data_IF_632442377755
#
_entry.id   IF_632442377755
#
_cell.length_a   1.000
_cell.length_b   1.000
_cell.length_c   1.000
_cell.angle_alpha   90.00
_cell.angle_beta   90.00
_cell.angle_gamma   90.00
#
_symmetry.space_group_name_H-M   'P 1'
#
loop_
_entity.id
_entity.type
_entity.pdbx_description
1 polymer ?
#
# COMPACT_ATOMS: atom_id res chain seq x y z
N UNK A 1 -21.84 14.37 7.87
CA UNK A 1 -21.19 13.03 7.59
C UNK A 1 -19.69 13.50 7.73
N UNK A 2 -18.65 13.17 8.01
CA UNK A 2 -17.03 14.25 7.60
C UNK A 2 -16.93 12.64 6.65
N UNK A 3 -16.71 13.15 5.14
CA UNK A 3 -16.02 12.23 4.38
C UNK A 3 -14.91 11.33 4.68
N UNK A 4 -13.97 11.94 5.74
CA UNK A 4 -12.79 11.10 6.10
C UNK A 4 -13.29 9.50 7.24
N UNK A 5 -14.52 9.84 7.56
CA UNK A 5 -15.14 8.63 8.06
C UNK A 5 -15.26 7.80 6.86
N UNK A 6 -15.60 7.80 5.67
CA UNK A 6 -15.20 6.87 4.83
C UNK A 6 -14.02 5.98 4.64
N UNK A 7 -13.21 6.83 4.70
CA UNK A 7 -11.72 6.64 4.50
C UNK A 7 -11.39 5.60 5.62
N UNK A 8 -11.55 5.59 7.03
CA UNK A 8 -11.45 4.70 7.79
C UNK A 8 -12.08 3.44 8.02
N UNK A 9 -13.41 3.40 7.49
CA UNK A 9 -14.57 2.43 7.25
C UNK A 9 -13.70 1.46 6.05
N UNK A 10 -13.21 1.95 4.98
CA UNK A 10 -12.36 1.31 3.58
C UNK A 10 -10.99 0.35 4.47
N UNK A 11 -10.26 1.50 4.96
CA UNK A 11 -9.17 0.82 5.68
C UNK A 11 -9.18 -0.48 6.80
N UNK A 12 -10.55 0.24 7.38
CA UNK A 12 -10.28 -0.85 8.60
C UNK A 12 -11.16 -2.24 7.80
N UNK A 13 -12.13 -1.92 6.69
CA UNK A 13 -12.26 -3.19 6.00
C UNK A 13 -11.04 -3.99 5.07
N UNK A 14 -10.42 -3.19 4.94
CA UNK A 14 -9.40 -3.95 4.01
C UNK A 14 -8.33 -4.87 5.19
N UNK A 15 -7.79 -4.04 6.45
CA UNK A 15 -7.58 -4.99 7.62
C UNK A 15 -8.08 -6.29 8.08
N UNK A 16 -9.60 -5.96 8.29
CA UNK A 16 -10.49 -7.24 8.83
C UNK A 16 -10.01 -8.40 7.54
N UNK A 17 -9.28 -8.48 6.41
CA UNK A 17 -8.49 -9.44 5.61
C UNK A 17 -7.46 -9.91 6.25
N UNK A 18 -7.01 -8.96 6.55
CA UNK A 18 -5.50 -9.58 6.78
C UNK A 18 -5.38 -10.62 7.76
N UNK A 19 -5.91 -11.14 8.83
CA UNK A 19 -5.74 -12.14 9.45
C UNK A 19 -6.17 -13.38 8.88
N UNK A 20 -7.16 -13.18 7.88
CA UNK A 20 -7.71 -14.19 7.00
C UNK A 20 -6.75 -14.76 5.52
N UNK A 21 -6.02 -13.73 5.10
CA UNK A 21 -5.22 -13.99 3.73
C UNK A 21 -3.79 -14.54 4.35
N UNK A 22 -3.17 -13.73 5.47
CA UNK A 22 -1.79 -13.44 5.67
C UNK A 22 -1.56 -15.11 5.71
N UNK A 23 -2.37 -16.32 6.21
CA UNK A 23 -2.15 -17.34 6.77
C UNK A 23 -1.65 -18.47 5.32
N UNK A 24 -3.20 -17.97 4.38
CA UNK A 24 -2.54 -18.65 2.75
C UNK A 24 -1.43 -18.05 2.44
N UNK A 25 -1.13 -16.55 2.33
CA UNK A 25 0.58 -16.00 1.83
C UNK A 25 1.41 -16.89 2.46
N UNK A 26 1.40 -16.86 3.74
CA UNK A 26 2.52 -17.71 4.55
C UNK A 26 2.76 -19.39 4.05
N UNK A 27 1.59 -19.64 3.96
CA UNK A 27 1.63 -21.08 3.75
C UNK A 27 2.21 -21.25 2.30
N UNK A 28 1.51 -20.53 1.44
CA UNK A 28 2.71 -20.87 0.12
C UNK A 28 3.69 -20.54 -0.13
N UNK A 29 4.27 -18.99 0.35
CA UNK A 29 5.47 -18.80 0.51
C UNK A 29 6.29 -19.75 0.61
N UNK A 30 6.32 -20.40 1.64
CA UNK A 30 6.80 -21.87 2.30
C UNK A 30 7.27 -22.58 1.42
N UNK A 31 5.95 -22.96 1.05
CA UNK A 31 5.52 -23.93 -0.04
C UNK A 31 6.54 -23.90 -1.03
N UNK A 32 7.04 -22.73 -1.77
CA UNK A 32 7.74 -22.30 -2.54
C UNK A 32 9.36 -22.17 -2.17
N UNK A 33 9.12 -22.01 -1.22
CA UNK A 33 10.91 -21.58 -0.49
C UNK A 33 10.96 -19.79 -0.35
N UNK A 34 9.78 -19.12 -0.94
CA UNK A 34 10.03 -17.41 -0.69
C UNK A 34 9.73 -17.18 0.55
N UNK A 35 10.39 -15.71 1.23
CA UNK A 35 10.07 -15.04 2.31
C UNK A 35 8.41 -14.52 1.96
N UNK A 36 7.64 -13.84 3.03
CA UNK A 36 6.26 -13.33 2.35
C UNK A 36 6.63 -12.28 1.22
N UNK A 37 7.87 -11.51 2.20
CA UNK A 37 7.81 -10.39 1.38
C UNK A 37 8.44 -10.68 -0.42
N UNK A 38 8.71 -11.76 -0.42
CA UNK A 38 9.46 -12.28 -2.21
C UNK A 38 7.84 -12.49 -2.85
N UNK A 39 7.35 -13.40 -2.00
CA UNK A 39 6.10 -13.58 -2.70
C UNK A 39 4.85 -12.35 -3.22
N UNK A 40 4.95 -11.38 -2.44
CA UNK A 40 4.16 -10.39 -2.81
C UNK A 40 5.05 -9.28 -3.86
N UNK A 41 6.34 -9.34 -3.72
CA UNK A 41 7.05 -8.69 -4.75
C UNK A 41 6.59 -9.16 -5.99
N UNK A 42 7.06 -11.10 -5.89
CA UNK A 42 6.46 -11.37 -7.24
C UNK A 42 5.04 -11.71 -7.77
N UNK A 43 4.46 -10.72 -7.14
CA UNK A 43 2.74 -11.24 -7.55
C UNK A 43 2.47 -9.32 -7.76
N UNK A 44 3.65 -8.92 -8.01
CA UNK A 44 3.49 -7.56 -8.13
C UNK A 44 4.47 -7.20 -9.40
N UNK A 45 5.51 -8.02 -9.57
CA UNK A 45 5.90 -8.14 -10.55
C UNK A 45 5.26 -7.85 -12.31
N UNK A 46 4.49 -8.73 -12.73
CA UNK A 46 3.18 -8.83 -13.49
C UNK A 46 2.62 -7.68 -14.13
N UNK A 47 2.54 -6.62 -13.08
CA UNK A 47 1.53 -5.47 -13.22
C UNK A 47 2.43 -4.64 -13.87
N UNK A 48 3.63 -4.36 -14.26
CA UNK A 48 4.85 -3.23 -14.59
C UNK A 48 5.03 -4.17 -16.41
N UNK A 49 4.25 -5.01 -16.55
CA UNK A 49 4.76 -5.17 -18.19
C UNK A 49 4.07 -4.32 -19.10
N UNK A 50 4.84 -3.97 -20.44
CA UNK A 50 5.91 -3.85 -20.59
C UNK A 50 7.07 -4.46 -20.14
N UNK A 51 7.34 -3.31 -19.18
CA UNK A 51 8.10 -2.78 -18.56
C UNK A 51 8.93 -3.76 -17.72
N UNK A 52 10.25 -3.99 -17.57
CA UNK A 52 10.66 -5.01 -16.25
C UNK A 52 10.52 -4.60 -15.24
N UNK A 53 10.44 -5.33 -14.07
CA UNK A 53 11.02 -4.79 -12.58
C UNK A 53 11.88 -4.18 -12.46
N UNK A 54 12.40 -3.48 -11.79
CA UNK A 54 13.26 -3.29 -11.23
C UNK A 54 13.32 -2.41 -9.64
N UNK A 55 14.22 -2.51 -8.80
CA UNK A 55 14.17 -1.99 -7.46
C UNK A 55 14.24 0.07 -7.65
N UNK A 56 14.13 0.40 -8.93
CA UNK A 56 14.35 2.10 -9.36
C UNK A 56 12.20 1.76 -9.32
N UNK A 57 11.47 0.90 -10.31
CA UNK A 57 10.41 1.15 -10.41
C UNK A 57 9.38 0.61 -8.85
N UNK A 58 9.85 -0.12 -8.36
CA UNK A 58 9.44 -0.73 -7.14
C UNK A 58 10.07 0.91 -5.83
N UNK A 59 10.57 1.47 -5.86
CA UNK A 59 10.80 2.55 -4.86
C UNK A 59 10.25 3.65 -5.78
N UNK A 60 9.59 3.76 -6.62
CA UNK A 60 8.57 4.81 -7.72
C UNK A 60 7.58 4.39 -6.43
N UNK A 61 6.79 3.24 -6.83
CA UNK A 61 5.80 2.31 -5.63
C UNK A 61 5.91 3.04 -4.97
N UNK A 62 6.36 2.54 -3.60
CA UNK A 62 7.34 2.65 -2.39
C UNK A 62 8.24 3.04 -2.21
N UNK A 63 8.66 4.42 -1.68
CA UNK A 63 9.37 5.19 -1.64
C UNK A 63 10.51 5.06 -0.36
N UNK A 64 9.86 4.38 0.57
CA UNK A 64 10.11 3.78 1.99
C UNK A 64 10.89 3.03 2.57
N UNK A 65 11.48 1.72 1.22
CA UNK A 65 12.16 1.21 1.33
C UNK A 65 13.36 1.10 0.42
N UNK A 66 14.50 1.30 1.28
CA UNK A 66 15.58 0.68 0.43
C UNK A 66 15.89 0.25 -1.21
N UNK A 67 15.92 1.04 -2.35
CA UNK A 67 16.97 -0.28 -3.14
C UNK A 67 17.57 -1.09 -3.27
N UNK A 68 18.44 -1.49 -2.17
CA UNK A 68 19.35 -2.56 -2.28
C UNK A 68 18.14 -3.39 -1.26
N UNK A 69 17.14 -3.82 -0.38
CA UNK A 69 16.19 -4.38 0.06
C UNK A 69 15.96 -4.98 -1.52
N UNK A 70 15.28 -4.05 -2.11
CA UNK A 70 14.11 -4.38 -3.30
C UNK A 70 14.79 -4.87 -4.31
N UNK A 71 16.54 -4.84 -4.65
CA UNK A 71 17.55 -5.41 -5.30
C UNK A 71 17.87 -6.99 -4.72
N UNK A 72 18.28 -7.18 -3.46
CA UNK A 72 18.86 -8.15 -2.98
C UNK A 72 17.56 -9.49 -3.31
N UNK A 73 15.67 -8.63 -2.67
CA UNK A 73 14.58 -10.14 -3.28
C UNK A 73 14.27 -9.69 -4.51
N UNK A 74 14.61 -9.18 -5.67
CA UNK A 74 14.37 -9.30 -6.96
C UNK A 74 15.75 -10.43 -7.41
N UNK A 75 16.68 -10.53 -6.78
CA UNK A 75 18.15 -11.27 -7.20
C UNK A 75 17.59 -12.60 -6.62
N UNK A 76 17.11 -12.62 -5.28
CA UNK A 76 16.88 -13.92 -4.99
C UNK A 76 15.65 -14.48 -5.55
N UNK A 77 14.74 -13.76 -5.80
CA UNK A 77 13.68 -14.54 -6.77
C UNK A 77 14.35 -14.98 -8.11
N UNK A 78 15.38 -14.14 -8.43
CA UNK A 78 15.95 -14.71 -10.25
C UNK A 78 16.26 -16.53 -10.00
N UNK A 79 17.69 -16.01 -8.50
CA UNK A 79 18.16 -17.05 -8.05
C UNK A 79 17.51 -18.46 -8.43
N UNK A 80 16.10 -17.99 -7.57
CA UNK A 80 15.15 -19.23 -7.18
C UNK A 80 14.44 -19.26 -8.80
N UNK A 81 14.28 -18.89 -9.64
CA UNK A 81 13.76 -19.28 -11.25
C UNK A 81 12.58 -18.76 -11.22
N UNK A 82 12.20 -17.66 -10.24
CA UNK A 82 10.84 -16.79 -10.53
C UNK A 82 10.78 -15.84 -11.50
N UNK A 83 11.91 -15.16 -11.29
CA UNK A 83 12.16 -14.38 -12.62
C UNK A 83 13.52 -14.39 -13.28
N UNK A 84 13.54 -13.45 -14.33
CA UNK A 84 14.88 -13.92 -15.36
C UNK A 84 15.25 -12.23 -15.41
N UNK A 85 16.56 -12.40 -15.48
CA UNK A 85 17.39 -10.96 -15.88
C UNK A 85 17.15 -10.65 -17.05
N UNK A 86 17.39 -9.71 -17.24
CA UNK A 86 17.41 -9.10 -18.90
C UNK A 86 18.18 -8.01 -18.67
N UNK A 87 19.69 -8.42 -19.29
CA UNK A 87 20.54 -7.48 -19.64
C UNK A 87 21.23 -6.52 -18.67
N UNK A 88 20.73 -6.26 -17.60
CA UNK A 88 21.42 -5.81 -16.31
C UNK A 88 20.38 -4.54 -15.77
N UNK A 89 19.03 -4.09 -17.08
CA UNK A 89 17.96 -3.16 -16.62
C UNK A 89 16.77 -3.78 -15.99
N UNK A 90 16.68 -5.13 -15.32
CA UNK A 90 15.38 -5.28 -14.36
C UNK A 90 15.16 -6.94 -14.82
N UNK A 91 14.28 -7.04 -14.18
CA UNK A 91 13.48 -8.77 -14.30
C UNK A 91 12.27 -8.76 -14.67
N UNK A 92 12.20 -10.19 -15.49
CA UNK A 92 10.66 -10.67 -15.80
C UNK A 92 10.25 -11.78 -15.19
N UNK A 93 9.32 -11.82 -14.94
CA UNK A 93 8.31 -13.22 -14.72
C UNK A 93 8.62 -14.30 -15.50
N UNK A 94 9.20 -15.76 -15.04
CA UNK A 94 9.48 -16.55 -15.66
C UNK A 94 8.14 -17.11 -16.10
N UNK A 95 8.30 -18.27 -16.69
CA UNK A 95 6.70 -19.55 -17.16
C UNK A 95 6.86 -20.01 -15.08
N UNK A 96 7.81 -20.34 -14.52
CA UNK A 96 7.60 -21.03 -13.04
C UNK A 96 7.32 -19.62 -12.21
N UNK A 97 7.49 -18.56 -12.51
CA UNK A 97 6.63 -17.79 -11.44
C UNK A 97 5.47 -17.01 -11.83
N UNK A 98 5.22 -17.86 -12.77
CA UNK A 98 4.01 -17.14 -13.46
C UNK A 98 2.64 -18.37 -12.77
N UNK A 99 3.91 -19.61 -12.59
CA UNK A 99 2.96 -20.22 -12.23
C UNK A 99 2.22 -20.50 -10.92
N UNK A 100 3.37 -20.07 -10.35
CA UNK A 100 3.74 -19.83 -8.74
C UNK A 100 2.79 -18.65 -8.02
N UNK A 101 2.30 -17.45 -9.22
CA UNK A 101 1.18 -16.69 -8.84
C UNK A 101 -0.21 -17.24 -8.83
N UNK A 102 0.02 -17.88 -10.04
CA UNK A 102 -1.74 -18.38 -10.27
C UNK A 102 -1.67 -19.52 -8.91
N UNK A 103 -0.88 -20.21 -8.66
CA UNK A 103 -1.41 -20.85 -7.31
C UNK A 103 -1.88 -20.31 -6.40
N UNK A 104 -0.89 -19.02 -5.78
CA UNK A 104 -1.56 -18.40 -4.87
C UNK A 104 -2.72 -17.93 -5.12
N UNK A 105 -2.49 -16.82 -6.27
CA UNK A 105 -4.01 -16.19 -6.81
C UNK A 105 -5.38 -17.67 -6.51
N UNK A 106 -5.13 -18.79 -7.26
CA UNK A 106 -6.31 -19.59 -6.96
C UNK A 106 -6.54 -20.27 -5.34
N UNK A 107 -5.16 -19.54 -4.38
CA UNK A 107 -5.85 -20.44 -2.83
C UNK A 107 -6.16 -18.96 -2.71
N UNK A 108 -5.67 -17.88 -2.66
CA UNK A 108 -6.49 -16.66 -2.50
C UNK A 108 -8.22 -16.45 -2.26
N UNK A 109 -8.42 -16.90 -3.94
CA UNK A 109 -9.38 -17.18 -4.24
C UNK A 109 -10.72 -18.14 -3.96
N UNK A 110 -10.09 -18.95 -3.58
CA UNK A 110 -10.74 -20.24 -3.17
C UNK A 110 -11.10 -19.94 -1.26
N UNK A 111 -10.03 -19.42 -0.93
CA UNK A 111 -10.78 -18.73 0.35
C UNK A 111 -11.00 -17.16 0.67
N UNK A 112 -11.41 -16.53 -0.13
CA UNK A 112 -12.59 -15.50 -0.42
C UNK A 112 -13.67 -15.88 -1.09
N UNK A 113 -13.89 -17.39 -1.76
CA UNK A 113 -15.15 -17.74 -2.10
C UNK A 113 -15.67 -17.95 -1.07
N UNK A 114 -15.27 -18.62 0.60
CA UNK A 114 -15.92 -19.16 1.37
C UNK A 114 -16.29 -18.01 2.46
N UNK A 115 -16.02 -16.59 2.06
CA UNK A 115 -16.46 -15.68 2.73
C UNK A 115 -17.79 -15.86 2.85
N UNK A 116 -18.85 -14.69 3.40
CA UNK A 116 -19.94 -14.34 2.98
C UNK A 116 -20.48 -13.34 4.00
N UNK A 117 -19.80 -12.10 4.23
CA UNK A 117 -20.24 -11.49 5.82
C UNK A 117 -21.89 -10.65 5.56
N UNK A 118 -21.64 -10.33 4.20
CA UNK A 118 -23.25 -10.05 3.77
C UNK A 118 -24.22 -10.46 3.18
N UNK A 119 -25.69 -10.73 3.42
CA UNK A 119 -26.50 -11.24 2.48
C UNK A 119 -26.21 -10.95 0.71
N UNK A 120 -26.80 -11.76 -0.42
CA UNK A 120 -25.97 -11.56 -1.57
C UNK A 120 -26.27 -9.92 -2.91
N UNK A 121 -27.56 -9.78 -1.98
CA UNK A 121 -27.65 -8.72 -2.61
C UNK A 121 -26.91 -7.38 -2.14
N UNK A 122 -26.87 -7.52 -0.89
CA UNK A 122 -26.09 -6.29 -0.07
C UNK A 122 -24.33 -6.43 -0.44
N UNK A 123 -23.79 -7.54 -0.79
CA UNK A 123 -22.52 -7.62 -1.32
C UNK A 123 -22.75 -7.73 -2.52
N UNK A 124 -23.72 -7.69 -3.54
CA UNK A 124 -23.45 -7.01 -4.79
C UNK A 124 -23.71 -5.50 -4.57
N UNK A 125 -24.77 -4.83 -4.22
CA UNK A 125 -24.80 -3.27 -3.24
C UNK A 125 -23.03 -2.70 -3.36
N UNK A 126 -22.79 -3.60 -2.32
CA UNK A 126 -21.26 -3.12 -1.84
C UNK A 126 -20.36 -3.28 -2.93
N UNK A 127 -20.21 -4.38 -3.51
CA UNK A 127 -19.44 -4.46 -5.21
C UNK A 127 -19.61 -3.14 -6.03
N UNK A 128 -20.68 -3.04 -6.18
CA UNK A 128 -21.25 -1.80 -7.00
C UNK A 128 -20.64 -0.58 -6.52
N UNK A 129 -20.64 -0.38 -5.36
CA UNK A 129 -20.47 1.24 -4.77
C UNK A 129 -19.08 1.43 -5.18
N UNK A 130 -18.57 -0.10 -4.11
CA UNK A 130 -16.85 0.47 -4.27
C UNK A 130 -16.42 0.30 -5.57
N UNK A 131 -16.47 0.11 -6.84
CA UNK A 131 -16.21 0.04 -8.33
C UNK A 131 -16.47 1.76 -8.24
N UNK A 132 -17.92 1.85 -8.17
CA UNK A 132 -18.23 3.06 -9.36
C UNK A 132 -17.24 4.32 -8.27
N UNK A 133 -16.96 4.15 -6.76
CA UNK A 133 -15.75 5.26 -6.14
C UNK A 133 -14.58 4.91 -6.90
N UNK A 134 -13.94 3.80 -7.09
CA UNK A 134 -12.55 3.22 -7.80
C UNK A 134 -12.86 4.27 -9.06
N UNK A 135 -13.71 3.85 -9.59
CA UNK A 135 -13.76 3.98 -11.34
C UNK A 135 -13.33 5.83 -11.19
N UNK A 136 -14.05 6.62 -10.15
CA UNK A 136 -14.47 8.02 -10.06
C UNK A 136 -12.40 8.08 -9.66
N UNK A 137 -11.84 7.71 -8.81
CA UNK A 137 -10.66 7.89 -8.79
C UNK A 137 -9.50 7.26 -9.71
N UNK A 138 -10.10 6.72 -10.54
CA UNK A 138 -9.34 6.41 -11.97
C UNK A 138 -9.24 7.61 -12.78
N UNK A 139 -10.73 8.13 -12.80
CA UNK A 139 -11.05 9.00 -13.82
C UNK A 139 -10.83 10.44 -13.90
N UNK A 140 -10.20 10.83 -12.47
CA UNK A 140 -9.88 12.13 -11.74
C UNK A 140 -8.23 12.82 -12.03
N UNK A 141 -8.58 13.92 -12.76
CA UNK A 141 -7.24 14.49 -13.10
C UNK A 141 -6.60 14.93 -11.99
N UNK A 142 -7.06 14.82 -10.69
CA UNK A 142 -6.49 15.11 -9.11
C UNK A 142 -6.04 13.91 -8.51
N UNK A 143 -5.25 13.35 -7.71
CA UNK A 143 -4.01 13.61 -7.78
C UNK A 143 -3.03 13.88 -8.68
N UNK A 144 -1.82 14.74 -9.06
CA UNK A 144 -1.26 14.50 -9.78
C UNK A 144 -0.38 13.21 -10.35
N UNK A 145 -0.74 12.54 -11.30
CA UNK A 145 -0.47 11.27 -11.18
C UNK A 145 -1.34 9.82 -10.51
N UNK A 146 -1.93 8.62 -11.41
CA UNK A 146 -2.82 7.60 -10.28
C UNK A 146 -2.24 6.52 -10.77
N UNK A 147 -1.00 6.65 -10.66
CA UNK A 147 0.34 5.52 -10.94
C UNK A 147 -0.19 4.22 -9.73
N UNK A 148 -0.34 4.06 -8.69
CA UNK A 148 -0.55 2.74 -7.78
C UNK A 148 -1.80 2.41 -7.71
N UNK A 149 -2.75 3.23 -8.20
CA UNK A 149 -4.66 2.66 -8.67
C UNK A 149 -4.35 1.79 -9.88
N UNK A 150 -3.63 2.52 -11.13
CA UNK A 150 -3.54 2.10 -12.38
C UNK A 150 -2.97 0.71 -12.19
N UNK A 151 -1.58 0.78 -11.47
CA UNK A 151 -1.22 -0.88 -11.46
C UNK A 151 -2.02 -1.43 -10.07
N UNK A 152 -2.48 -1.33 -9.22
CA UNK A 152 -3.91 -1.87 -8.29
C UNK A 152 -4.93 -2.72 -9.22
N UNK A 153 -5.19 -1.97 -10.57
CA UNK A 153 -6.28 -2.26 -11.52
C UNK A 153 -6.26 -3.18 -12.34
N UNK A 154 -4.56 -3.84 -12.92
CA UNK A 154 -4.31 -4.48 -13.28
C UNK A 154 -4.61 -5.84 -12.75
N UNK A 155 -4.31 -5.67 -11.62
CA UNK A 155 -4.45 -7.47 -10.74
C UNK A 155 -6.27 -7.40 -10.68
N UNK A 156 -6.74 -6.71 -11.13
CA UNK A 156 -8.29 -7.06 -11.23
C UNK A 156 -9.01 -8.93 -12.03
N UNK A 157 -9.54 -9.83 -10.80
CA UNK A 157 -9.33 -11.30 -10.87
C UNK A 157 -10.82 -11.60 -11.96
N UNK A 158 -11.32 -9.94 -12.76
CA UNK A 158 -12.04 -10.70 -13.51
C UNK A 158 -13.00 -10.87 -13.28
N UNK A 159 -14.37 -10.84 -13.91
CA UNK A 159 -15.93 -10.77 -14.08
C UNK A 159 -16.20 -12.57 -13.27
N UNK A 160 -15.72 -13.60 -13.72
CA UNK A 160 -16.26 -14.46 -12.97
C UNK A 160 -15.04 -14.90 -11.51
N UNK A 161 -14.83 -14.29 -11.15
CA UNK A 161 -13.95 -14.16 -9.54
C UNK A 161 -14.58 -13.93 -8.42
N UNK A 162 -14.82 -14.54 -7.94
CA UNK A 162 -16.12 -14.80 -6.17
C UNK A 162 -16.59 -13.58 -6.26
N UNK A 163 -17.58 -13.26 -5.83
CA UNK A 163 -17.60 -11.42 -5.31
C UNK A 163 -16.74 -10.59 -4.16
N UNK A 164 -16.29 -11.83 -2.78
CA UNK A 164 -15.27 -11.26 -2.31
C UNK A 164 -13.99 -11.14 -2.70
N UNK A 165 -13.77 -11.34 -4.27
CA UNK A 165 -12.29 -11.58 -4.58
C UNK A 165 -12.35 -9.91 -5.05
N UNK A 166 -13.53 -9.74 -5.57
CA UNK A 166 -13.70 -8.66 -6.16
C UNK A 166 -14.35 -7.09 -5.53
N UNK A 167 -14.67 -7.16 -4.32
CA UNK A 167 -14.20 -6.68 -2.97
C UNK A 167 -13.53 -6.38 -2.75
N UNK A 168 -12.39 -7.29 -2.32
CA UNK A 168 -11.17 -6.68 -2.04
C UNK A 168 -10.51 -6.22 -3.11
N UNK A 169 -10.49 -6.67 -4.24
CA UNK A 169 -9.96 -5.95 -5.52
C UNK A 169 -10.26 -4.07 -5.19
N UNK A 170 -11.74 -4.08 -5.27
CA UNK A 170 -11.74 -2.48 -4.97
C UNK A 170 -11.67 -1.69 -3.74
N UNK A 171 -11.13 -2.58 -2.64
CA UNK A 171 -11.25 -1.86 -1.36
C UNK A 171 -9.54 -1.43 -2.10
N UNK A 172 -8.54 -2.25 -2.05
CA UNK A 172 -7.33 -2.33 -2.51
C UNK A 172 -7.37 -1.54 -3.56
N UNK A 173 -7.73 -1.29 -4.61
CA UNK A 173 -7.62 0.02 -5.41
C UNK A 173 -7.57 1.62 -4.48
N UNK A 174 -8.80 1.59 -3.49
CA UNK A 174 -9.02 2.79 -3.48
C UNK A 174 -7.57 3.40 -2.60
N UNK A 175 -7.01 1.86 -1.70
CA UNK A 175 -5.86 2.41 -0.82
C UNK A 175 -5.10 2.38 -1.80
N UNK A 176 -4.68 1.93 -2.86
CA UNK A 176 -3.93 2.47 -3.59
C UNK A 176 -3.97 3.79 -4.31
N UNK A 177 -5.03 4.49 -4.34
CA UNK A 177 -5.55 5.72 -4.48
C UNK A 177 -5.00 6.74 -3.63
N UNK A 178 -5.41 7.04 -2.18
CA UNK A 178 -4.85 7.13 -0.95
C UNK A 178 -2.66 7.27 -1.23
N UNK A 179 -2.60 6.11 -1.65
CA UNK A 179 -0.94 6.36 -1.70
C UNK A 179 -0.43 7.46 -2.59
N UNK A 180 -1.48 7.15 -3.94
CA UNK A 180 -1.12 8.34 -5.25
C UNK A 180 -0.96 9.46 -4.26
N UNK A 181 -2.48 9.63 -4.04
CA UNK A 181 -2.95 10.93 -3.24
C UNK A 181 -1.57 11.74 -2.31
N UNK A 182 -1.10 10.45 -1.50
CA UNK A 182 -0.05 10.91 -0.47
C UNK A 182 0.76 11.23 -0.91
N UNK A 183 1.75 10.31 -1.76
CA UNK A 183 2.70 10.63 -3.07
C UNK A 183 2.88 11.71 -3.45
N UNK A 184 1.81 11.99 -4.16
CA UNK A 184 1.97 13.64 -4.60
C UNK A 184 1.62 14.92 -3.62
N UNK A 185 1.12 14.81 -2.30
CA UNK A 185 0.96 15.44 -1.52
C UNK A 185 2.45 16.03 -0.84
N UNK A 186 3.28 14.82 -1.09
CA UNK A 186 4.69 15.33 0.11
C UNK A 186 5.81 15.24 -0.67
N UNK A 187 6.10 14.65 -1.96
CA UNK A 187 6.94 14.25 -2.99
C UNK A 187 7.36 15.91 -3.15
N UNK A 188 7.05 16.94 -2.85
CA UNK A 188 6.74 17.98 -3.69
C UNK A 188 8.17 19.27 -2.52
N UNK A 189 7.96 18.17 -0.82
CA UNK A 189 8.92 18.71 0.21
C UNK A 189 9.89 18.30 0.68
N UNK A 190 9.93 16.43 -0.08
CA UNK A 190 10.83 16.07 0.00
C UNK A 190 10.93 14.68 -0.56
N UNK A 191 12.12 14.49 -1.28
CA UNK A 191 12.22 13.30 -2.23
C UNK A 191 12.58 12.25 -1.65
N UNK A 192 13.37 12.22 -0.37
CA UNK A 192 14.34 10.83 0.06
C UNK A 192 12.86 10.38 1.07
N UNK A 193 12.09 9.19 0.36
CA UNK A 193 11.39 8.46 1.09
C UNK A 193 11.65 7.86 2.85
N UNK A 194 12.58 8.12 2.99
CA UNK A 194 13.21 7.55 3.91
C UNK A 194 13.41 8.60 5.23
N UNK A 195 13.53 9.70 5.27
CA UNK A 195 13.43 11.15 5.30
C UNK A 195 12.30 11.39 5.78
N UNK A 196 10.78 11.22 4.88
CA UNK A 196 9.56 11.69 5.29
C UNK A 196 9.17 9.72 6.51
N UNK A 197 9.83 8.80 6.09
CA UNK A 197 9.53 8.33 7.54
C UNK A 197 9.85 8.55 8.71
N UNK A 198 11.44 9.04 9.09
CA UNK A 198 11.85 9.52 10.51
C UNK A 198 11.15 10.50 11.04
N UNK A 199 10.39 11.62 9.81
CA UNK A 199 9.72 12.20 9.90
C UNK A 199 8.48 12.19 10.98
N UNK A 200 7.95 11.02 9.73
CA UNK A 200 6.55 10.69 10.51
C UNK A 200 6.50 9.79 11.48
N UNK A 201 8.20 9.19 11.76
CA UNK A 201 7.95 8.85 13.23
C UNK A 201 8.17 9.80 14.67
N UNK A 202 8.84 10.40 13.88
CA UNK A 202 9.20 12.25 15.14
C UNK A 202 7.70 12.91 15.39
N UNK A 203 6.74 13.15 14.20
CA UNK A 203 5.38 13.44 14.50
C UNK A 203 4.14 12.85 15.37
N UNK A 204 4.56 11.65 15.50
CA UNK A 204 3.70 10.71 16.01
C UNK A 204 4.74 10.93 17.87
N UNK A 205 5.95 10.45 18.04
CA UNK A 205 6.29 10.34 19.00
C UNK A 205 6.99 11.30 19.45
N UNK A 206 7.09 12.80 18.94
CA UNK A 206 7.32 14.05 19.24
C UNK A 206 9.27 14.10 19.25
N UNK A 207 9.66 13.18 19.81
CA UNK A 207 11.10 13.27 20.37
C UNK A 207 11.61 11.80 19.75
N UNK A 208 12.72 11.21 19.75
CA UNK A 208 13.10 9.83 19.95
C UNK A 208 14.82 10.01 19.42
N UNK A 209 15.85 8.90 20.36
CA UNK A 209 17.48 8.96 19.87
C UNK A 209 17.11 8.10 18.67
N UNK A 210 18.37 9.25 17.59
CA UNK A 210 18.43 8.53 16.16
C UNK A 210 18.74 6.68 16.31
N UNK A 211 19.14 5.90 17.30
CA UNK A 211 19.27 4.57 17.11
C UNK A 211 18.09 4.04 17.45
N UNK A 212 17.06 4.76 18.11
CA UNK A 212 15.81 3.71 18.37
C UNK A 212 14.69 4.07 17.03
N UNK A 213 14.73 5.13 16.17
CA UNK A 213 14.30 5.65 15.33
C UNK A 213 14.79 4.49 13.74
N UNK A 214 15.74 4.66 14.28
CA UNK A 214 16.77 3.68 13.04
C UNK A 214 16.12 1.72 13.65
N UNK A 215 16.46 1.41 14.27
CA UNK A 215 15.89 0.30 15.14
C UNK A 215 14.10 -0.02 14.71
N UNK A 216 13.36 1.15 14.91
CA UNK A 216 12.25 0.82 14.41
C UNK A 216 11.64 0.76 13.15
N UNK A 217 12.49 1.37 12.37
CA UNK A 217 12.35 1.47 10.72
C UNK A 217 13.04 0.28 10.07
N UNK A 218 14.10 -0.24 11.17
CA UNK A 218 15.08 -1.44 10.10
C UNK A 218 14.44 -2.43 9.06
N UNK A 219 13.03 -2.19 9.19
CA UNK A 219 12.31 -3.21 8.54
C UNK A 219 12.57 -2.56 6.92
N UNK A 220 12.51 -1.38 6.94
CA UNK A 220 12.79 -1.11 5.73
C UNK A 220 13.95 -1.33 4.64
N UNK A 221 14.84 -1.55 5.64
CA UNK A 221 16.50 -2.01 5.35
C UNK A 221 17.60 -0.87 4.71
N UNK A 222 17.62 0.06 5.42
CA UNK A 222 17.87 1.49 5.51
C UNK A 222 19.22 1.22 6.36
N UNK A 223 20.21 1.56 6.14
CA UNK A 223 21.57 1.49 7.16
C UNK A 223 21.81 2.76 8.22
N UNK A 224 22.45 2.17 9.75
CA UNK A 224 22.01 3.47 10.15
C UNK A 224 22.88 4.95 9.22
N UNK A 225 23.95 5.07 8.59
CA UNK A 225 24.27 5.64 8.35
C UNK A 225 23.50 6.25 7.52
N UNK A 226 22.31 5.78 6.44
CA UNK A 226 21.31 6.49 5.79
C UNK A 226 20.13 7.31 6.91
N UNK A 227 19.70 6.67 7.60
CA UNK A 227 18.81 7.17 9.23
C UNK A 227 20.01 8.80 9.40
N UNK A 228 21.21 8.33 9.94
CA UNK A 228 21.56 9.52 9.71
C UNK A 228 21.58 10.87 8.95
N UNK A 229 21.79 10.34 7.91
CA UNK A 229 21.67 10.98 6.64
C UNK A 229 20.42 11.67 5.89
N UNK A 230 19.43 11.05 6.19
CA UNK A 230 18.00 11.38 6.43
C UNK A 230 17.52 12.31 7.61
N UNK A 231 18.28 11.99 8.70
CA UNK A 231 17.93 12.66 9.69
C UNK A 231 18.45 14.03 9.77
N UNK A 232 19.80 14.23 9.00
CA UNK A 232 21.00 15.63 9.20
C UNK A 232 20.06 16.26 7.68
N UNK A 233 19.36 15.74 6.82
CA UNK A 233 18.49 16.54 5.88
C UNK A 233 17.56 17.26 6.32
N UNK A 234 16.38 16.58 7.28
CA UNK A 234 15.27 17.02 7.95
C UNK A 234 15.55 17.85 8.88
N UNK A 235 16.89 18.25 9.59
CA UNK A 235 17.91 19.05 10.55
C UNK A 235 18.28 20.19 9.37
N UNK A 236 18.42 20.54 8.82
CA UNK A 236 18.70 21.33 7.60
C UNK A 236 17.63 21.89 7.10
N UNK A 237 16.63 21.57 6.79
CA UNK A 237 14.86 21.93 6.51
C UNK A 237 14.34 22.50 7.89
N UNK A 238 15.02 23.22 8.93
CA UNK A 238 14.52 23.23 10.53
C UNK A 238 13.33 22.17 10.91
N UNK A 239 12.95 21.52 9.84
CA UNK A 239 11.89 20.82 10.56
C UNK A 239 11.92 19.25 11.38
N UNK A 240 13.59 19.34 11.66
CA UNK A 240 13.80 18.58 13.15
C UNK A 240 15.00 19.10 13.67
N UNK A 241 15.21 19.19 15.27
CA UNK A 241 16.38 20.15 15.74
C UNK A 241 16.92 18.49 16.62
N UNK A 242 18.15 18.87 17.17
CA UNK A 242 18.82 17.84 17.43
C UNK A 242 19.31 18.80 18.69
N UNK A 243 19.61 17.75 19.61
CA UNK A 243 20.25 18.01 20.71
C UNK A 243 21.11 16.85 21.27
N UNK A 244 22.44 16.58 21.26
CA UNK A 244 23.34 15.01 21.46
C UNK A 244 22.82 14.31 20.03
N UNK A 245 22.43 13.26 20.40
CA UNK A 245 21.78 11.81 19.57
C UNK A 245 19.76 11.72 19.88
N UNK A 246 19.42 13.21 20.82
CA UNK A 246 17.96 13.15 20.80
C UNK A 246 17.70 13.86 19.60
N UNK A 247 16.24 13.42 18.76
CA UNK A 247 15.95 14.14 17.88
C UNK A 247 14.41 14.57 17.85
N UNK A 248 14.04 15.71 17.53
CA UNK A 248 12.44 16.06 17.99
C UNK A 248 12.38 17.06 17.00
N UNK A 249 10.67 16.81 16.74
CA UNK A 249 10.22 17.53 15.47
C UNK A 249 9.75 18.62 16.32
N UNK A 250 9.71 19.73 15.29
CA UNK A 250 10.16 21.36 15.63
C UNK A 250 8.47 21.89 15.47
N UNK A 251 7.76 23.27 15.86
CA UNK A 251 6.47 23.31 14.97
C UNK A 251 6.76 23.45 14.16
N UNK A 252 7.81 23.72 13.27
CA UNK A 252 7.71 23.93 11.51
C UNK A 252 7.61 22.52 10.89
N UNK A 253 8.46 21.57 11.62
CA UNK A 253 8.08 20.26 10.78
C UNK A 253 6.68 19.76 11.13
N UNK A 254 6.25 19.78 12.09
CA UNK A 254 4.80 19.79 12.86
C UNK A 254 4.11 20.44 11.35
N UNK A 255 4.13 21.55 10.94
CA UNK A 255 2.84 21.95 10.26
C UNK A 255 3.27 21.65 9.12
N UNK A 256 4.56 21.35 8.41
CA UNK A 256 4.83 20.71 7.09
C UNK A 256 3.85 19.43 7.19
N UNK A 257 4.13 18.59 8.15
CA UNK A 257 3.54 17.08 8.39
C UNK A 257 1.74 17.20 8.08
N UNK A 258 1.02 18.49 9.04
CA UNK A 258 -0.41 18.59 9.17
C UNK A 258 -0.33 18.92 7.56
N UNK A 259 0.23 20.00 6.55
CA UNK A 259 0.19 20.67 5.49
C UNK A 259 -0.29 19.34 4.50
N UNK A 260 1.12 18.41 3.93
CA UNK A 260 1.25 16.99 3.61
C UNK A 260 -0.29 16.01 4.06
N UNK A 261 -0.68 15.95 5.42
CA UNK A 261 -2.50 15.08 5.58
C UNK A 261 -3.33 16.06 4.98
N UNK A 262 -3.47 17.27 5.38
CA UNK A 262 -4.57 18.12 4.98
C UNK A 262 -4.67 17.99 2.68
N UNK A 263 -3.36 17.95 2.44
CA UNK A 263 -3.39 17.69 1.10
C UNK A 263 -3.66 16.85 0.62
N UNK A 264 -3.20 15.50 1.59
CA UNK A 264 -3.70 14.39 1.18
C UNK A 264 -4.98 14.21 0.93
N UNK A 265 -5.76 14.21 2.14
CA UNK A 265 -7.28 14.14 2.43
C UNK A 265 -7.62 15.16 0.84
N UNK A 266 -7.39 16.07 0.96
CA UNK A 266 -8.02 16.97 -0.38
C UNK A 266 -7.96 16.21 -1.57
N UNK A 267 -6.82 16.10 -1.84
CA UNK A 267 -6.87 14.72 -2.98
C UNK A 267 -7.74 13.57 -3.20
N UNK A 268 -7.31 12.92 -2.22
CA UNK A 268 -8.37 11.72 -2.06
C UNK A 268 -9.77 11.93 -2.18
N UNK A 269 -10.10 12.80 -1.47
CA UNK A 269 -11.43 13.19 -1.38
C UNK A 269 -11.94 13.92 -2.85
N UNK A 270 -11.16 14.76 -3.11
CA UNK A 270 -12.11 15.50 -4.67
C UNK A 270 -12.64 14.52 -5.89
N UNK A 271 -11.97 13.40 -6.33
CA UNK A 271 -13.25 12.14 -6.91
C UNK A 271 -14.67 12.15 -6.04
N UNK A 272 -14.63 11.58 -4.28
CA UNK A 272 -16.05 11.57 -4.34
C UNK A 272 -17.03 12.68 -3.98
N UNK A 273 -16.50 14.02 -4.72
CA UNK A 273 -17.46 15.16 -4.52
C UNK A 273 -18.53 14.94 -5.38
N UNK A 274 -18.32 14.49 -6.21
CA UNK A 274 -19.39 13.73 -7.59
C UNK A 274 -20.42 13.04 -6.96
N UNK A 275 -20.10 12.31 -5.80
CA UNK A 275 -21.51 11.45 -5.24
C UNK A 275 -22.42 12.14 -4.10
N UNK A 276 -23.63 11.91 -4.05
CA UNK A 276 -24.41 12.80 -3.26
C UNK A 276 -23.82 12.86 -1.37
N UNK A 277 -24.39 12.86 -0.81
CA UNK A 277 -23.55 12.84 0.57
C UNK A 277 -24.43 11.67 1.06
N UNK A 278 -25.82 10.86 1.00
CA UNK A 278 -26.61 10.00 1.20
C UNK A 278 -25.30 8.55 0.73
N UNK A 279 -25.10 8.85 -0.76
CA UNK A 279 -24.59 7.47 -1.16
C UNK A 279 -23.69 7.30 -0.61
N UNK A 280 -22.85 8.30 -0.24
CA UNK A 280 -21.67 7.98 0.86
C UNK A 280 -21.82 7.74 2.06
N UNK A 281 -22.84 7.93 2.97
CA UNK A 281 -23.53 8.06 3.91
C UNK A 281 -24.00 6.48 4.11
N UNK A 282 -24.49 5.98 2.87
CA UNK A 282 -25.24 4.30 2.92
C UNK A 282 -23.85 3.59 2.41
N UNK A 283 -22.69 3.90 1.61
CA UNK A 283 -21.95 3.44 1.28
C UNK A 283 -20.84 2.86 2.56
N UNK A 284 -20.37 3.83 3.71
CA UNK A 284 -20.14 3.99 4.73
C UNK A 284 -20.51 3.30 5.47
N UNK A 285 -21.93 2.88 5.38
CA UNK A 285 -22.75 2.23 6.64
C UNK A 285 -22.51 0.46 6.33
N UNK A 286 -22.70 0.63 4.64
CA UNK A 286 -22.47 -1.31 4.38
C UNK A 286 -21.15 -1.16 4.36
N UNK A 287 -19.83 -0.71 4.48
CA UNK A 287 -18.67 -1.16 4.59
C UNK A 287 -18.48 -1.57 6.13
N UNK A 288 -19.12 -0.91 7.06
CA UNK A 288 -19.20 -1.24 8.55
C UNK A 288 -19.84 -2.56 9.00
N UNK A 289 -20.91 -2.76 8.25
CA UNK A 289 -21.57 -3.93 8.22
C UNK A 289 -20.66 -5.06 7.84
N UNK A 290 -20.10 -5.19 6.48
CA UNK A 290 -19.89 -5.92 5.91
C UNK A 290 -18.37 -6.28 6.80
N UNK A 291 -17.34 -5.41 7.50
CA UNK A 291 -16.63 -5.34 8.18
C UNK A 291 -17.02 -6.16 10.09
N UNK A 292 -18.10 -5.79 10.32
CA UNK A 292 -18.56 -6.49 11.19
C UNK A 292 -18.97 -7.87 10.86
N UNK A 293 -19.61 -8.06 9.73
CA UNK A 293 -19.80 -9.57 9.33
C UNK A 293 -19.15 -10.50 8.84
N UNK A 294 -17.15 -10.01 8.94
CA UNK A 294 -15.84 -11.22 8.68
C UNK A 294 -16.05 -12.07 9.90
N UNK A 295 -15.76 -13.20 9.29
CA UNK A 295 -15.55 -14.33 10.37
C UNK A 295 -14.32 -14.16 11.29
N UNK A 296 -14.53 -14.09 12.90
CA UNK A 296 -12.94 -13.83 14.02
C UNK A 296 -12.72 -15.11 13.74
N UNK A 297 -11.11 -14.64 13.33
CA UNK A 297 -10.34 -16.11 13.44
C UNK A 297 -9.93 -16.01 14.70
N UNK A 298 -10.00 -17.31 15.52
CA UNK A 298 -8.83 -17.50 16.52
C UNK A 298 -7.65 -17.80 16.12
N UNK A 299 -6.87 -16.78 16.53
CA UNK A 299 -5.63 -16.85 16.34
C UNK A 299 -4.80 -17.49 17.23
#
# INVERSE_FOLDING_TARGET
MAITDLYHAIEAACFALSPILKPVVEKQSSAFGLTTQEMVLLCVAPIFEPECVSASLLNRRSPYTSPDLYRKALENLANGGMLSSRDGVGFRVTEQGLETIRKLNQSLQKTLAGIQPLPITRMMDLASRLKDLADACLETPEPPGNWCIKHARRLDPGRKAPMMARVNQFLEELIAFRDDAHLAAWQRYEENGHAREVLTYLWVEKQAVLGIIHQSLSYRGFSLEDTLSAASELIRKGWVSREGDLLRITPFGREIRRTIEATTDRYYFTPLICFSTSDLEQTEELIKEFRKGMPIMDI
#
